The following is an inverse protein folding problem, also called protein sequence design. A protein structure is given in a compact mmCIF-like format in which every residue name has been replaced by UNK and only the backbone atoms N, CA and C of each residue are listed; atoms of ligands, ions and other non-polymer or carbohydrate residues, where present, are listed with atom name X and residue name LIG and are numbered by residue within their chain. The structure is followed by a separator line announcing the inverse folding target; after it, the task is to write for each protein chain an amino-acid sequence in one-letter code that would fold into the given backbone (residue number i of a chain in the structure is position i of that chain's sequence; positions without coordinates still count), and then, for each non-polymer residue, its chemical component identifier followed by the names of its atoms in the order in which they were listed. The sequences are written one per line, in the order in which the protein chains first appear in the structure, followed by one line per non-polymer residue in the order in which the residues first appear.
data_IF_116824533518
#
_entry.id   IF_116824533518
#
_cell.length_a   1.000
_cell.length_b   1.000
_cell.length_c   1.000
_cell.angle_alpha   90.00
_cell.angle_beta   90.00
_cell.angle_gamma   90.00
#
_symmetry.space_group_name_H-M   'P 1'
#
loop_
_entity.id
_entity.type
_entity.pdbx_description
1 polymer ?
#
# COMPACT_ATOMS: atom_id res chain seq x y z
N UNK A 1 13.76 -27.30 -16.54
CA UNK A 1 12.82 -27.99 -16.68
C UNK A 1 11.33 -26.86 -16.74
N UNK A 2 10.77 -26.89 -17.76
CA UNK A 2 9.66 -25.54 -17.86
C UNK A 2 8.30 -26.34 -17.07
N UNK A 3 8.03 -25.52 -15.63
CA UNK A 3 6.85 -26.33 -14.98
C UNK A 3 5.94 -25.34 -15.52
N UNK A 4 5.14 -26.03 -16.39
CA UNK A 4 3.72 -25.36 -16.86
C UNK A 4 3.08 -25.88 -15.77
N UNK A 5 2.10 -25.12 -15.27
CA UNK A 5 1.71 -25.46 -14.15
C UNK A 5 1.54 -24.67 -12.92
N UNK A 6 2.87 -23.87 -12.39
CA UNK A 6 2.73 -23.43 -11.26
C UNK A 6 2.03 -22.49 -11.26
N UNK A 7 1.26 -22.35 -9.39
CA UNK A 7 0.58 -21.35 -9.29
C UNK A 7 1.29 -20.22 -8.76
N UNK A 8 0.99 -18.78 -9.69
CA UNK A 8 1.49 -17.91 -9.48
C UNK A 8 0.06 -16.82 -8.77
N UNK A 9 0.81 -16.33 -7.84
CA UNK A 9 -0.09 -15.03 -7.32
C UNK A 9 1.04 -13.51 -8.04
N UNK A 10 -0.04 -12.88 -8.74
CA UNK A 10 0.23 -11.48 -9.09
C UNK A 10 -0.27 -10.40 -7.93
N UNK A 11 0.10 -10.02 -7.11
CA UNK A 11 -0.22 -8.90 -6.28
C UNK A 11 0.31 -7.83 -6.85
N UNK A 12 -0.88 -6.49 -7.02
CA UNK A 12 -0.71 -5.53 -7.21
C UNK A 12 -0.78 -4.12 -5.98
N UNK A 13 -0.67 -3.30 -6.04
CA UNK A 13 -0.16 -2.09 -5.15
C UNK A 13 -1.89 -1.39 -5.30
N UNK A 14 -2.44 -1.70 -3.79
CA UNK A 14 -3.74 -0.86 -3.94
C UNK A 14 -3.55 0.77 -3.69
N UNK A 15 -3.98 1.33 -4.55
CA UNK A 15 -4.53 2.98 -4.71
C UNK A 15 -5.26 3.17 -3.91
N UNK A 16 -5.30 4.12 -2.97
CA UNK A 16 -5.86 5.34 -2.09
C UNK A 16 -7.08 5.80 -2.96
N UNK A 17 -8.34 5.02 -2.54
CA UNK A 17 -9.71 5.87 -3.37
C UNK A 17 -9.88 7.43 -3.08
N UNK A 18 -8.89 7.99 -3.12
CA UNK A 18 -9.07 9.72 -2.50
C UNK A 18 -8.79 10.86 -3.94
N UNK A 19 -8.48 10.33 -5.12
CA UNK A 19 -8.40 10.86 -6.45
C UNK A 19 -8.02 10.12 -7.78
N UNK A 20 -7.80 10.69 -8.76
CA UNK A 20 -8.11 9.87 -10.20
C UNK A 20 -6.60 9.63 -10.59
N UNK A 21 -6.12 8.11 -10.86
CA UNK A 21 -4.78 7.97 -10.78
C UNK A 21 -4.16 8.72 -11.71
N UNK A 22 -3.20 8.58 -12.40
CA UNK A 22 -2.30 9.26 -13.30
C UNK A 22 -1.66 8.10 -13.79
N UNK A 23 -1.01 8.15 -15.26
CA UNK A 23 -0.60 7.54 -15.89
C UNK A 23 1.25 6.97 -15.47
N UNK A 24 1.74 7.30 -14.20
CA UNK A 24 2.60 6.77 -13.76
C UNK A 24 2.30 5.47 -12.76
N UNK A 25 0.85 5.63 -12.05
CA UNK A 25 0.65 4.46 -11.74
C UNK A 25 0.38 3.39 -12.77
N UNK A 26 -0.63 3.42 -13.57
CA UNK A 26 -0.51 2.15 -14.99
C UNK A 26 0.91 1.68 -15.14
N UNK A 27 1.62 2.93 -15.81
CA UNK A 27 3.17 2.32 -16.29
C UNK A 27 3.85 1.65 -15.01
N UNK A 28 3.83 2.31 -14.13
CA UNK A 28 4.78 1.67 -12.87
C UNK A 28 4.12 0.22 -11.85
N UNK A 29 3.31 -0.35 -12.07
CA UNK A 29 2.50 -1.01 -11.45
C UNK A 29 1.42 -2.33 -11.97
N UNK A 30 0.27 -1.33 -12.41
CA UNK A 30 -0.17 -2.02 -13.43
C UNK A 30 -0.48 -3.02 -14.56
N UNK A 31 0.16 -2.40 -15.39
CA UNK A 31 0.50 -2.43 -17.42
C UNK A 31 1.73 -3.49 -16.81
N UNK A 32 3.07 -3.45 -15.74
CA UNK A 32 3.78 -4.17 -15.90
C UNK A 32 3.02 -5.81 -15.16
N UNK A 33 2.14 -5.41 -14.62
CA UNK A 33 1.28 -7.04 -13.59
C UNK A 33 0.85 -7.52 -14.87
N UNK A 34 -0.31 -6.92 -15.33
CA UNK A 34 -1.09 -7.64 -16.23
C UNK A 34 0.35 -8.19 -17.68
N UNK A 35 0.82 -7.66 -18.08
CA UNK A 35 2.16 -8.33 -18.89
C UNK A 35 2.40 -9.27 -18.68
N UNK A 36 3.02 -9.47 -17.29
CA UNK A 36 3.92 -10.49 -16.45
C UNK A 36 2.42 -11.65 -16.14
N UNK A 37 1.49 -10.78 -16.04
CA UNK A 37 0.07 -12.04 -15.91
C UNK A 37 -0.19 -12.80 -17.29
N UNK A 38 -0.31 -12.45 -18.28
CA UNK A 38 -1.20 -12.58 -19.88
C UNK A 38 0.32 -13.88 -20.05
N UNK A 39 1.65 -13.10 -19.64
CA UNK A 39 2.65 -13.89 -20.36
C UNK A 39 3.12 -15.52 -19.11
N UNK A 40 2.20 -14.97 -18.30
CA UNK A 40 2.39 -16.39 -17.23
C UNK A 40 1.06 -17.41 -17.62
N UNK A 41 0.46 -16.94 -17.30
CA UNK A 41 -0.86 -17.95 -18.29
C UNK A 41 -0.54 -18.27 -20.24
N UNK A 42 0.17 -17.59 -20.36
CA UNK A 42 0.68 -18.00 -22.08
C UNK A 42 1.48 -19.48 -21.81
N UNK A 43 2.46 -19.44 -20.74
CA UNK A 43 3.37 -20.03 -20.69
C UNK A 43 2.62 -21.76 -20.09
N UNK A 44 1.27 -21.43 -19.55
CA UNK A 44 0.59 -22.31 -18.85
C UNK A 44 0.31 -22.85 -17.67
N UNK A 45 1.30 -21.30 -16.86
CA UNK A 45 0.93 -21.36 -15.46
C UNK A 45 -0.52 -20.84 -14.96
N UNK A 46 -0.64 -21.32 -13.63
CA UNK A 46 -1.85 -21.10 -13.44
C UNK A 46 -1.98 -19.73 -12.38
N UNK A 47 -2.29 -18.68 -12.81
CA UNK A 47 -2.24 -17.18 -12.57
C UNK A 47 -3.31 -16.78 -11.55
N UNK A 48 -3.41 -16.03 -10.13
CA UNK A 48 -4.15 -15.12 -9.67
C UNK A 48 -3.80 -13.61 -9.18
N UNK A 49 -4.52 -12.87 -10.04
CA UNK A 49 -4.08 -11.63 -10.43
C UNK A 49 -5.22 -11.00 -9.96
N UNK A 50 -5.17 -10.35 -8.21
CA UNK A 50 -5.41 -9.41 -7.32
C UNK A 50 -4.67 -8.42 -7.27
N UNK A 51 -6.19 -7.55 -7.32
CA UNK A 51 -5.66 -6.36 -6.18
C UNK A 51 -6.48 -5.34 -5.39
N UNK A 52 -7.36 -4.26 -5.43
CA UNK A 52 -8.53 -2.94 -5.06
C UNK A 52 -7.93 -2.07 -4.67
N UNK A 53 -8.82 -1.01 -4.11
CA UNK A 53 -9.23 0.29 -4.16
C UNK A 53 -8.91 0.33 -2.47
N UNK A 54 -7.66 1.14 -1.59
CA UNK A 54 -8.00 1.19 -0.57
C UNK A 54 -8.27 2.41 -0.32
N UNK A 55 -9.47 1.80 0.76
CA UNK A 55 -10.79 2.91 0.98
C UNK A 55 -10.83 3.36 2.87
N UNK A 56 -9.81 3.32 3.18
CA UNK A 56 -9.36 3.53 4.74
C UNK A 56 -8.40 4.46 4.96
N UNK A 57 -7.71 5.06 3.98
CA UNK A 57 -6.29 6.07 4.17
C UNK A 57 -6.97 7.51 4.62
N UNK A 58 -6.28 8.10 5.62
CA UNK A 58 -6.79 9.85 6.04
C UNK A 58 -6.72 10.24 4.71
N UNK A 59 -5.96 9.96 3.45
CA UNK A 59 -6.05 11.29 2.07
C UNK A 59 -7.36 10.48 2.02
N UNK A 60 -8.42 9.99 2.46
CA UNK A 60 -9.65 9.94 1.71
C UNK A 60 -10.59 10.59 2.96
N UNK A 61 -10.11 10.49 4.40
CA UNK A 61 -11.26 11.41 5.02
C UNK A 61 -10.74 12.71 5.30
N UNK A 62 -9.31 13.39 4.91
CA UNK A 62 -8.99 14.86 4.31
C UNK A 62 -9.60 15.63 3.38
N UNK A 63 -10.45 14.27 2.06
CA UNK A 63 -10.70 14.79 0.74
C UNK A 63 -12.59 15.07 1.28
N UNK A 64 -12.53 14.15 1.92
CA UNK A 64 -14.09 13.75 2.60
C UNK A 64 -14.56 15.36 3.25
N UNK A 65 -13.64 15.41 3.76
CA UNK A 65 -13.71 16.90 4.89
C UNK A 65 -13.83 18.53 3.97
N UNK A 66 -12.80 18.35 3.00
CA UNK A 66 -12.68 19.07 2.05
C UNK A 66 -13.48 19.19 1.51
N UNK A 67 -14.63 18.46 0.98
CA UNK A 67 -15.73 18.26 -0.30
C UNK A 67 -17.16 18.60 0.60
N UNK A 68 -16.97 18.42 1.75
CA UNK A 68 -18.29 18.32 3.03
C UNK A 68 -19.14 17.23 2.52
N UNK A 69 -18.76 16.21 2.25
CA UNK A 69 -18.94 14.58 1.89
C UNK A 69 -18.58 13.44 2.95
N UNK A 70 -19.09 12.47 2.72
CA UNK A 70 -18.70 11.15 3.86
C UNK A 70 -17.18 10.43 3.21
N UNK A 71 -16.62 10.09 3.94
CA UNK A 71 -15.47 9.23 3.64
C UNK A 71 -16.01 7.72 2.37
N UNK A 72 -17.13 7.09 2.71
CA UNK A 72 -18.02 6.55 1.79
C UNK A 72 -17.86 7.23 0.81
N UNK A 73 -18.33 7.75 0.42
CA UNK A 73 -18.93 8.68 -0.91
C UNK A 73 -17.93 9.15 -1.88
N UNK A 74 -16.75 9.52 -1.02
CA UNK A 74 -15.47 9.61 -1.73
C UNK A 74 -14.76 8.33 -2.27
N UNK A 75 -14.64 7.63 -1.49
CA UNK A 75 -14.19 6.12 -1.87
C UNK A 75 -14.83 5.16 -2.67
N UNK A 76 -16.39 5.49 -3.08
CA UNK A 76 -17.22 4.92 -3.87
C UNK A 76 -17.08 5.38 -5.31
N UNK A 77 -17.08 6.84 -5.17
CA UNK A 77 -16.63 7.01 -6.11
C UNK A 77 -15.40 6.96 -7.27
N UNK A 78 -14.14 7.07 -6.53
CA UNK A 78 -13.15 6.49 -6.81
C UNK A 78 -12.24 5.51 -7.37
N UNK A 79 -13.09 4.63 -6.58
CA UNK A 79 -13.25 2.98 -6.40
C UNK A 79 -14.02 2.27 -7.72
N UNK A 80 -15.54 3.16 -8.31
CA UNK A 80 -15.86 3.11 -9.92
C UNK A 80 -15.05 3.57 -10.88
N UNK A 81 -14.30 5.17 -10.53
CA UNK A 81 -13.61 5.25 -11.72
C UNK A 81 -12.53 4.52 -12.21
N UNK A 82 -11.76 3.56 -11.07
CA UNK A 82 -10.59 2.61 -11.45
C UNK A 82 -11.44 1.42 -12.09
N UNK A 83 -12.56 1.09 -11.67
CA UNK A 83 -13.25 -0.46 -12.39
C UNK A 83 -13.46 0.22 -13.38
N UNK A 84 -13.55 1.30 -13.75
CA UNK A 84 -14.63 1.86 -15.41
C UNK A 84 -12.70 1.92 -16.22
N UNK A 85 -11.85 2.61 -15.67
CA UNK A 85 -10.80 2.59 -16.24
C UNK A 85 -9.97 1.50 -16.12
N UNK A 86 -10.05 0.47 -15.70
CA UNK A 86 -9.30 -1.47 -16.07
C UNK A 86 -10.20 -1.69 -16.91
N UNK A 87 -11.32 -1.78 -16.96
CA UNK A 87 -12.53 -2.14 -18.14
C UNK A 87 -11.87 -1.74 -19.44
N UNK A 88 -11.89 -0.55 -19.47
CA UNK A 88 -11.39 0.42 -20.97
C UNK A 88 -10.15 -0.06 -21.27
N UNK A 89 -9.04 -0.37 -20.36
CA UNK A 89 -7.82 -0.97 -20.60
C UNK A 89 -7.71 -2.55 -20.70
N UNK A 90 -8.70 -3.02 -20.47
CA UNK A 90 -8.41 -4.24 -20.98
C UNK A 90 -7.63 -5.26 -19.37
N UNK A 91 -7.41 -4.56 -18.06
CA UNK A 91 -6.58 -5.32 -17.27
C UNK A 91 -6.79 -6.56 -17.10
N UNK A 92 -6.28 -7.93 -17.24
CA UNK A 92 -6.78 -9.66 -17.10
C UNK A 92 -7.14 -9.19 -15.15
N UNK A 93 -7.30 -8.57 -14.50
CA UNK A 93 -7.91 -8.91 -13.40
C UNK A 93 -8.01 -10.17 -12.77
N UNK A 94 -8.18 -11.24 -11.80
CA UNK A 94 -9.17 -12.25 -11.08
C UNK A 94 -9.55 -11.71 -10.43
N UNK A 95 -9.59 -10.71 -9.33
CA UNK A 95 -10.13 -10.42 -8.27
C UNK A 95 -9.61 -8.72 -8.26
N UNK A 96 -10.47 -7.76 -8.64
CA UNK A 96 -10.09 -6.34 -8.48
C UNK A 96 -11.21 -6.37 -7.06
N UNK A 97 -11.41 -5.53 -6.13
CA UNK A 97 -12.00 -5.26 -4.91
C UNK A 97 -11.59 -4.03 -4.22
N UNK A 98 -12.53 -4.29 -2.59
CA UNK A 98 -11.97 -2.67 -2.18
C UNK A 98 -11.42 -3.23 -0.83
N UNK A 99 -10.78 -2.48 0.04
CA UNK A 99 -10.46 -3.04 1.46
C UNK A 99 -12.00 -2.32 2.28
N UNK A 100 -12.48 -1.98 1.66
CA UNK A 100 -13.92 -1.81 2.22
C UNK A 100 -15.32 -2.83 2.48
N UNK A 101 -14.72 -4.02 1.61
CA UNK A 101 -15.98 -5.02 2.00
C UNK A 101 -15.51 -5.72 3.29
N UNK A 102 -16.72 -6.44 3.65
CA UNK A 102 -16.49 -7.58 4.94
C UNK A 102 -16.08 -8.62 4.87
N UNK A 103 -15.67 -9.11 3.48
CA UNK A 103 -14.65 -10.29 3.77
C UNK A 103 -13.31 -9.88 3.98
N UNK A 104 -12.58 -8.45 3.35
CA UNK A 104 -11.76 -7.80 3.62
C UNK A 104 -11.72 -7.83 4.83
N UNK A 105 -12.57 -7.27 5.94
CA UNK A 105 -12.61 -6.79 7.50
C UNK A 105 -12.17 -8.10 8.14
N UNK A 106 -13.11 -9.45 7.35
CA UNK A 106 -12.96 -10.44 8.45
C UNK A 106 -11.61 -10.57 8.21
N UNK A 107 -11.15 -10.51 7.67
CA UNK A 107 -9.53 -11.14 6.73
C UNK A 107 -8.76 -10.49 8.24
N UNK A 108 -8.94 -9.10 7.92
CA UNK A 108 -8.31 -8.53 8.49
C UNK A 108 -8.41 -8.82 10.32
N UNK A 109 -9.24 -8.80 10.74
CA UNK A 109 -9.85 -9.41 12.28
C UNK A 109 -8.86 -10.48 12.47
N UNK A 110 -9.16 -11.57 12.02
CA UNK A 110 -8.75 -13.07 11.64
C UNK A 110 -7.03 -12.95 12.27
N UNK A 111 -6.24 -12.16 10.77
CA UNK A 111 -4.83 -12.01 11.12
C UNK A 111 -4.32 -11.08 12.44
N UNK A 112 -5.24 -10.20 12.32
CA UNK A 112 -5.17 -9.30 13.67
C UNK A 112 -4.95 -10.07 14.90
N UNK A 113 -6.17 -10.99 15.32
CA UNK A 113 -6.45 -11.81 16.19
C UNK A 113 -5.38 -13.22 16.11
N UNK A 114 -4.81 -13.62 15.71
CA UNK A 114 -3.91 -14.96 15.25
C UNK A 114 -2.72 -13.96 16.13
N UNK A 115 -2.26 -12.61 15.58
CA UNK A 115 -0.86 -12.28 15.77
C UNK A 115 -1.12 -11.59 17.28
N UNK A 116 -1.93 -11.48 17.74
CA UNK A 116 -2.05 -11.19 19.26
C UNK A 116 -2.23 -12.20 20.02
N UNK A 117 -3.08 -13.10 19.49
CA UNK A 117 -3.03 -14.28 20.27
C UNK A 117 -1.45 -15.24 20.26
N UNK A 118 -0.55 -15.04 19.59
CA UNK A 118 0.78 -15.25 18.95
C UNK A 118 1.92 -14.44 20.07
N UNK A 119 1.52 -13.40 20.70
CA UNK A 119 2.34 -11.96 21.36
C UNK A 119 3.09 -11.40 20.36
N UNK A 120 2.58 -11.15 19.16
CA UNK A 120 3.41 -10.80 18.70
C UNK A 120 2.76 -8.56 17.95
N UNK A 121 1.34 -8.85 18.84
CA UNK A 121 1.13 -7.86 18.86
C UNK A 121 0.47 -7.82 20.44
N UNK A 122 1.18 -6.42 20.85
CA UNK A 122 1.13 -5.58 22.74
C UNK A 122 -0.12 -4.43 22.44
N UNK A 123 -0.56 -3.93 23.93
CA UNK A 123 -0.98 -2.76 24.42
C UNK A 123 -0.06 -2.12 24.51
N UNK A 124 0.26 -0.45 23.96
CA UNK A 124 1.23 0.41 24.99
C UNK A 124 0.59 1.44 24.68
N UNK A 125 0.74 2.29 25.67
CA UNK A 125 0.16 3.83 25.87
C UNK A 125 1.46 4.05 25.49
N UNK A 126 1.28 5.94 24.36
CA UNK A 126 2.14 6.51 23.36
C UNK A 126 1.30 8.15 23.83
N UNK A 127 2.32 9.07 23.13
CA UNK A 127 1.37 10.27 22.89
C UNK A 127 1.15 11.05 21.92
N UNK A 128 -0.06 11.40 21.58
CA UNK A 128 -0.08 11.18 20.32
C UNK A 128 -0.45 12.95 20.44
N UNK A 129 -0.44 13.36 19.15
CA UNK A 129 -1.04 15.03 18.71
C UNK A 129 -2.96 15.27 19.19
N UNK A 130 -3.15 16.02 19.95
CA UNK A 130 -4.38 16.12 20.48
C UNK A 130 -4.61 18.07 19.58
N UNK A 131 -5.62 18.38 18.92
CA UNK A 131 -6.52 19.16 18.73
C UNK A 131 -7.21 19.51 19.66
N UNK A 132 -7.42 20.78 20.28
CA UNK A 132 -7.77 21.17 21.50
C UNK A 132 -9.35 22.10 20.93
N UNK A 133 -9.19 22.45 19.78
CA UNK A 133 -10.20 23.16 19.23
C UNK A 133 -11.29 22.71 18.30
N UNK A 134 -10.74 22.01 17.77
CA UNK A 134 -11.85 20.63 17.47
C UNK A 134 -11.84 18.96 18.29
N UNK A 135 -11.53 19.73 19.98
CA UNK A 135 -11.69 18.12 20.41
C UNK A 135 -11.17 16.59 19.84
N UNK A 136 -10.05 16.76 19.13
CA UNK A 136 -9.85 14.81 18.54
C UNK A 136 -8.44 15.06 18.49
N UNK A 137 -8.15 13.67 18.51
CA UNK A 137 -6.59 13.20 18.18
C UNK A 137 -6.40 13.49 16.48
N UNK A 138 -5.04 13.96 15.84
CA UNK A 138 -4.93 14.37 14.99
C UNK A 138 -4.23 12.96 14.26
N UNK A 139 -4.39 12.22 12.98
CA UNK A 139 -3.62 11.58 12.41
C UNK A 139 -2.89 11.71 11.81
N UNK A 140 -2.15 11.24 11.37
CA UNK A 140 -0.64 11.26 11.25
C UNK A 140 -0.69 12.27 10.03
N UNK A 141 -1.65 12.55 8.62
CA UNK A 141 -1.79 13.23 7.46
C UNK A 141 -2.48 14.71 8.05
N UNK A 142 -2.88 15.08 9.35
CA UNK A 142 -3.99 16.32 10.10
C UNK A 142 -2.63 17.09 10.52
N UNK A 143 -1.23 16.66 10.32
CA UNK A 143 -0.29 17.49 10.99
C UNK A 143 0.57 17.67 9.89
N UNK A 144 0.88 18.91 9.73
CA UNK A 144 2.27 19.60 8.86
C UNK A 144 3.10 20.17 9.83
N UNK A 145 4.25 20.33 9.31
CA UNK A 145 5.19 20.91 10.23
C UNK A 145 6.74 21.10 9.23
N UNK A 146 7.83 21.31 9.59
CA UNK A 146 9.24 21.58 9.23
C UNK A 146 9.39 19.92 9.17
N UNK A 147 10.22 19.78 8.34
CA UNK A 147 11.00 18.26 8.00
C UNK A 147 11.87 18.65 8.94
N UNK A 148 12.46 17.66 10.33
CA UNK A 148 13.83 17.54 10.12
C UNK A 148 14.77 17.16 9.99
N UNK A 149 14.65 16.75 8.69
CA UNK A 149 15.71 16.24 7.18
C UNK A 149 16.12 16.98 5.83
N UNK A 150 15.34 17.34 5.59
CA UNK A 150 15.49 18.58 4.66
C UNK A 150 14.25 20.07 4.27
N UNK A 151 14.11 20.72 5.88
CA UNK A 151 13.92 22.11 6.30
C UNK A 151 12.08 22.18 5.56
N UNK A 152 11.99 21.16 4.64
CA UNK A 152 10.27 21.23 3.68
C UNK A 152 9.80 21.49 4.65
N UNK A 153 8.80 23.37 4.80
CA UNK A 153 7.95 23.44 5.64
C UNK A 153 6.58 22.88 5.79
N UNK A 154 6.09 22.20 4.65
CA UNK A 154 4.75 21.08 4.66
C UNK A 154 5.28 19.59 4.23
N UNK A 155 6.03 19.42 5.15
CA UNK A 155 5.93 18.09 5.47
C UNK A 155 4.78 17.16 6.64
N UNK A 156 4.18 16.06 6.02
CA UNK A 156 3.36 15.72 6.98
C UNK A 156 3.87 14.73 7.74
N UNK A 157 2.53 14.67 8.87
CA UNK A 157 3.32 13.96 9.97
C UNK A 157 3.63 12.01 9.68
N UNK A 158 3.16 11.32 8.80
CA UNK A 158 3.65 10.34 8.09
C UNK A 158 4.90 10.11 6.95
N UNK A 159 4.81 11.26 6.23
CA UNK A 159 6.26 11.13 5.35
C UNK A 159 6.23 12.79 4.92
N UNK A 160 7.61 13.18 4.35
CA UNK A 160 8.11 14.44 3.60
C UNK A 160 8.00 14.25 1.76
N UNK A 161 7.07 15.10 1.61
CA UNK A 161 6.51 14.58 0.47
C UNK A 161 7.66 15.35 -0.72
N UNK A 162 9.02 15.65 0.33
CA UNK A 162 9.75 16.98 -0.81
C UNK A 162 11.30 15.71 -0.77
N UNK A 163 11.80 14.57 0.53
CA UNK A 163 12.77 14.13 0.42
C UNK A 163 12.13 12.64 0.68
N UNK A 164 10.46 12.31 0.27
CA UNK A 164 10.35 11.15 0.46
C UNK A 164 10.53 10.02 1.64
N UNK A 165 11.09 10.92 2.49
CA UNK A 165 11.82 10.01 3.74
C UNK A 165 10.45 9.85 5.12
N UNK A 166 9.79 8.28 5.56
CA UNK A 166 8.96 8.30 6.69
C UNK A 166 9.32 9.43 7.56
N UNK A 167 8.45 10.02 8.36
CA UNK A 167 8.43 10.57 9.39
C UNK A 167 7.06 10.00 10.63
N UNK A 168 7.68 10.56 11.74
CA UNK A 168 6.70 10.32 12.68
C UNK A 168 6.35 11.85 13.33
N UNK A 169 4.76 12.23 13.80
CA UNK A 169 3.98 13.22 13.61
C UNK A 169 5.51 13.84 14.69
N UNK A 170 5.92 13.41 16.07
CA UNK A 170 6.37 14.19 16.88
C UNK A 170 8.22 14.49 16.56
N UNK A 171 8.97 13.83 15.67
CA UNK A 171 9.49 14.58 14.86
C UNK A 171 9.93 15.69 13.90
N UNK A 172 8.25 16.58 13.70
CA UNK A 172 7.99 17.49 13.24
C UNK A 172 8.33 18.70 13.79
N UNK A 173 8.82 19.96 13.07
CA UNK A 173 9.70 20.79 13.28
C UNK A 173 8.28 22.31 13.60
N UNK A 174 7.90 22.22 14.77
CA UNK A 174 6.59 23.73 14.76
C UNK A 174 5.26 22.80 14.09
N UNK A 175 4.96 21.77 14.72
CA UNK A 175 3.37 20.75 14.20
C UNK A 175 2.35 22.01 14.42
N UNK A 176 1.26 21.95 13.50
CA UNK A 176 0.16 22.21 13.08
C UNK A 176 -0.89 21.76 12.94
N UNK A 177 -1.71 21.50 13.42
CA UNK A 177 -3.16 20.87 13.13
C UNK A 177 -3.76 21.59 11.90
N UNK A 178 -3.87 20.69 10.70
CA UNK A 178 -3.72 21.45 9.28
C UNK A 178 -5.97 21.24 9.35
N UNK A 179 -6.59 20.96 10.53
CA UNK A 179 -7.88 21.25 10.98
C UNK A 179 -8.32 22.94 11.04
N UNK A 180 -7.41 22.98 11.84
CA UNK A 180 -7.68 24.43 12.83
C UNK A 180 -6.49 25.25 12.30
N UNK A 181 -5.26 24.92 11.89
CA UNK A 181 -4.35 25.89 12.16
C UNK A 181 -3.76 26.19 13.67
N UNK A 182 -4.18 25.47 14.87
CA UNK A 182 -3.54 25.42 16.05
C UNK A 182 -2.24 24.93 16.51
N UNK A 183 -1.42 25.02 17.29
CA UNK A 183 -0.40 23.97 17.89
C UNK A 183 -1.00 23.21 18.34
N UNK A 184 -0.52 21.52 17.91
CA UNK A 184 -1.91 20.92 19.10
C UNK A 184 -0.81 20.13 20.33
N UNK A 185 -1.58 19.78 21.11
CA UNK A 185 -0.75 18.95 22.31
C UNK A 185 -0.36 17.81 22.17
N UNK A 186 0.79 17.02 23.16
CA UNK A 186 0.65 15.58 23.26
C UNK A 186 -0.76 15.42 24.49
N UNK A 187 -1.25 14.41 24.31
CA UNK A 187 -1.85 13.56 25.24
C UNK A 187 -1.89 11.94 24.83
N UNK A 188 -1.37 11.44 26.08
CA UNK A 188 -1.55 9.73 26.62
C UNK A 188 -2.64 9.56 25.80
N UNK A 189 -2.38 8.02 25.05
CA UNK A 189 -3.63 7.61 24.16
C UNK A 189 -3.00 5.67 24.15
N UNK A 190 -3.90 4.75 24.16
CA UNK A 190 -3.22 3.47 24.15
C UNK A 190 -3.52 2.96 22.92
N UNK A 191 -2.70 2.41 22.14
CA UNK A 191 -2.75 1.94 21.03
C UNK A 191 -2.27 -0.02 20.75
N UNK A 192 -2.32 -0.66 20.25
CA UNK A 192 -2.02 -1.89 19.32
C UNK A 192 -0.65 -1.57 18.83
N UNK A 193 0.33 -2.21 19.02
CA UNK A 193 1.67 -2.50 18.37
C UNK A 193 2.18 -3.59 17.90
N UNK A 194 2.31 -3.64 16.52
CA UNK A 194 3.10 -4.67 15.95
C UNK A 194 4.38 -4.66 16.69
N UNK A 195 4.91 -6.01 17.37
CA UNK A 195 6.24 -6.26 17.51
C UNK A 195 7.05 -6.78 16.62
N UNK A 196 7.56 -5.75 15.16
CA UNK A 196 8.36 -5.89 13.94
C UNK A 196 9.46 -6.37 14.94
N UNK A 197 10.09 -5.36 15.60
CA UNK A 197 11.43 -5.88 16.52
C UNK A 197 11.42 -7.37 16.39
N UNK A 198 10.36 -8.77 16.90
CA UNK A 198 10.86 -9.79 16.88
C UNK A 198 10.57 -10.55 15.64
N UNK A 199 10.60 -10.22 14.84
CA UNK A 199 10.87 -10.71 13.24
C UNK A 199 12.17 -9.91 12.30
N UNK A 200 13.13 -9.09 13.28
CA UNK A 200 14.80 -8.71 12.84
C UNK A 200 15.76 -9.81 12.13
N UNK A 201 15.94 -10.97 12.79
CA UNK A 201 16.51 -12.27 12.43
C UNK A 201 16.06 -13.21 11.11
N UNK A 202 14.58 -13.14 11.67
CA UNK A 202 14.19 -14.11 10.67
C UNK A 202 14.09 -13.24 8.90
N UNK A 203 13.73 -12.28 9.43
CA UNK A 203 13.40 -10.98 8.21
C UNK A 203 14.94 -11.23 7.24
N UNK A 204 16.06 -10.94 8.23
CA UNK A 204 17.71 -10.42 7.61
C UNK A 204 17.53 -12.15 7.18
N UNK A 205 17.20 -13.01 7.59
CA UNK A 205 17.59 -14.45 6.91
C UNK A 205 17.22 -15.07 5.53
N UNK A 206 15.94 -14.35 5.74
CA UNK A 206 14.98 -14.64 4.41
C UNK A 206 15.28 -13.49 3.61
N UNK A 207 15.85 -12.37 3.95
CA UNK A 207 16.24 -11.14 2.83
C UNK A 207 17.73 -11.51 2.07
N UNK A 208 18.82 -12.27 3.15
CA UNK A 208 19.83 -13.20 2.61
C UNK A 208 19.68 -13.45 1.14
N UNK A 209 18.61 -14.48 1.40
CA UNK A 209 17.90 -15.28 0.16
C UNK A 209 17.96 -14.94 -1.31
N UNK A 210 17.54 -13.73 -1.03
CA UNK A 210 16.75 -12.66 -2.55
C UNK A 210 18.11 -12.01 -3.25
N UNK A 211 19.01 -13.21 -3.87
CA UNK A 211 19.69 -13.28 -5.26
C UNK A 211 19.22 -12.45 -5.80
N UNK A 212 18.13 -13.07 -6.76
CA UNK A 212 17.13 -12.66 -8.12
C UNK A 212 16.43 -10.91 -8.07
N UNK A 213 16.40 -10.20 -6.81
CA UNK A 213 15.89 -8.95 -6.47
C UNK A 213 16.38 -8.22 -7.06
N UNK A 214 15.50 -6.62 -7.43
CA UNK A 214 16.24 -5.53 -7.87
C UNK A 214 17.77 -5.39 -6.80
N UNK A 215 18.34 -4.89 -7.31
CA UNK A 215 19.40 -4.22 -5.92
C UNK A 215 18.81 -3.14 -5.40
N UNK A 216 18.18 -2.06 -5.96
CA UNK A 216 17.61 -0.83 -4.73
C UNK A 216 16.45 -1.55 -3.93
N UNK A 217 15.76 -2.53 -4.33
CA UNK A 217 14.82 -2.81 -3.53
C UNK A 217 15.74 -3.81 -2.02
N UNK A 218 16.86 -4.63 -3.01
CA UNK A 218 16.98 -5.34 -1.37
C UNK A 218 18.20 -4.13 -0.69
N UNK A 219 18.70 -3.17 -1.51
CA UNK A 219 19.24 -2.46 -0.25
C UNK A 219 18.73 -1.43 0.47
N UNK A 220 17.76 -0.99 0.03
CA UNK A 220 16.39 -0.24 0.63
C UNK A 220 15.90 -1.20 2.14
N UNK A 221 15.93 -2.50 2.06
CA UNK A 221 15.57 -3.57 3.05
C UNK A 221 16.27 -3.84 3.85
N UNK A 222 17.63 -3.47 3.67
CA UNK A 222 18.97 -4.09 4.17
C UNK A 222 19.50 -2.97 4.77
N UNK A 223 19.06 -1.69 4.62
CA UNK A 223 18.81 -0.34 5.45
C UNK A 223 18.21 -0.39 6.75
N UNK A 224 16.79 -0.97 6.29
CA UNK A 224 16.04 -0.99 7.38
C UNK A 224 16.62 -2.08 8.79
N UNK A 225 16.94 -3.44 7.92
CA UNK A 225 17.37 -4.17 8.79
C UNK A 225 18.69 -3.96 9.80
N UNK A 226 19.61 -2.53 9.19
CA UNK A 226 20.54 -2.57 9.63
C UNK A 226 20.57 -1.33 10.68
N UNK A 227 19.18 -0.64 10.80
CA UNK A 227 19.05 0.34 11.62
C UNK A 227 18.29 -0.30 12.84
N UNK A 228 17.86 -1.52 12.71
CA UNK A 228 17.10 -2.14 13.75
C UNK A 228 15.73 -1.95 13.45
N UNK A 229 14.63 -2.92 13.41
CA UNK A 229 13.51 -2.81 13.09
C UNK A 229 12.74 -2.27 14.51
N UNK A 230 11.92 -1.07 14.31
CA UNK A 230 11.26 -0.47 15.50
C UNK A 230 9.65 -1.06 15.11
N UNK A 231 9.13 -1.21 16.82
CA UNK A 231 7.72 -1.80 16.68
C UNK A 231 6.77 -0.36 16.20
N UNK A 232 5.54 -1.23 15.77
CA UNK A 232 4.90 -0.14 15.09
C UNK A 232 3.33 0.11 15.35
N UNK A 233 2.61 1.01 16.05
CA UNK A 233 1.55 0.99 16.50
C UNK A 233 0.79 0.93 14.86
N UNK A 234 -0.19 0.30 15.10
CA UNK A 234 -1.30 -0.58 13.75
C UNK A 234 -2.78 -0.26 14.25
N UNK A 235 -3.13 0.78 15.20
CA UNK A 235 -4.09 1.41 15.37
C UNK A 235 -3.76 2.81 15.73
N UNK A 236 -5.14 3.55 15.14
CA UNK A 236 -5.39 4.71 15.71
C UNK A 236 -6.45 5.21 16.26
N UNK A 237 -6.52 6.44 16.57
CA UNK A 237 -7.95 7.24 16.81
C UNK A 237 -8.69 7.91 15.52
N UNK A 238 -8.79 7.42 14.82
CA UNK A 238 -10.07 7.25 13.78
C UNK A 238 -11.55 6.98 13.86
N UNK A 239 -12.36 7.34 13.30
CA UNK A 239 -13.61 7.14 12.86
C UNK A 239 -13.58 6.50 11.66
N UNK A 240 -13.24 6.65 11.20
CA UNK A 240 -12.99 5.76 9.68
C UNK A 240 -11.90 4.54 9.33
N UNK A 241 -12.38 3.23 9.10
CA UNK A 241 -11.80 2.27 8.86
C UNK A 241 -12.16 1.16 9.87
N UNK A 242 -11.62 -0.28 9.41
CA UNK A 242 -11.71 -1.86 10.38
C UNK A 242 -11.83 -1.37 11.85
N UNK A 243 -12.65 -1.74 12.68
CA UNK A 243 -12.56 -1.76 14.03
C UNK A 243 -11.79 -2.80 14.27
N UNK A 244 -11.03 -3.09 15.65
CA UNK A 244 -10.37 -3.55 16.38
C UNK A 244 -11.49 -4.52 16.90
N UNK A 245 -11.10 -5.56 16.85
CA UNK A 245 -11.78 -6.98 17.32
C UNK A 245 -11.58 -7.49 18.69
N UNK A 246 -10.93 -6.74 19.12
CA UNK A 246 -11.16 -6.45 21.28
C UNK A 246 -11.44 -5.20 21.63
N UNK A 247 -12.54 -5.23 22.83
CA UNK A 247 -13.15 -4.11 23.21
C UNK A 247 -12.13 -3.59 24.64
N UNK A 248 -10.68 -3.88 24.44
CA UNK A 248 -10.10 -3.14 25.14
C UNK A 248 -9.40 -1.72 24.58
N UNK A 249 -10.01 -1.10 23.83
CA UNK A 249 -8.93 0.12 23.83
C UNK A 249 -10.69 1.48 23.69
N UNK A 250 -11.80 0.71 23.80
CA UNK A 250 -12.81 1.86 24.10
C UNK A 250 -13.05 2.01 22.16
N UNK A 251 -14.17 2.92 21.99
CA UNK A 251 -14.93 3.39 21.03
C UNK A 251 -13.66 4.51 19.76
N UNK A 252 -13.67 4.70 18.86
CA UNK A 252 -13.29 5.93 18.61
C UNK A 252 -11.64 5.29 17.60
N UNK A 253 -11.60 4.35 17.77
CA UNK A 253 -10.00 3.65 17.33
C UNK A 253 -10.10 2.81 16.51
N UNK A 254 -9.51 2.86 15.30
CA UNK A 254 -9.33 2.07 14.11
C UNK A 254 -8.04 1.38 13.70
N UNK A 255 -7.97 0.46 13.27
CA UNK A 255 -6.76 -0.82 12.47
C UNK A 255 -6.47 0.53 11.48
N UNK A 256 -5.39 0.72 11.78
CA UNK A 256 -4.38 1.49 10.99
C UNK A 256 -3.91 0.77 9.34
N UNK A 257 -4.48 1.73 8.23
CA UNK A 257 -4.41 1.11 7.11
C UNK A 257 -3.12 1.11 6.48
N UNK A 258 -1.76 1.11 6.84
CA UNK A 258 -0.54 0.74 6.63
C UNK A 258 -0.59 -0.82 7.43
N UNK A 259 -1.42 -1.41 8.24
CA UNK A 259 -1.78 -3.24 8.87
C UNK A 259 -2.54 -3.53 7.74
N UNK A 260 -3.64 -2.97 7.70
CA UNK A 260 -4.67 -3.97 6.89
C UNK A 260 -4.56 -3.78 5.55
N UNK A 261 -4.11 -2.49 4.77
CA UNK A 261 -4.35 -2.83 2.92
C UNK A 261 -3.26 -3.62 2.53
N UNK A 262 -1.99 -4.77 3.18
CA UNK A 262 -1.35 -5.25 2.71
C UNK A 262 -1.72 -6.74 3.15
N UNK A 263 -3.27 -6.97 4.16
CA UNK A 263 -3.68 -8.15 3.78
C UNK A 263 -4.42 -8.19 3.27
N UNK A 264 -4.97 -6.82 1.98
CA UNK A 264 -5.61 -6.91 0.76
C UNK A 264 -5.63 -8.01 -0.03
N UNK A 265 -3.94 -7.83 -0.17
CA UNK A 265 -3.90 -9.50 -1.25
C UNK A 265 -4.39 -11.12 -0.91
N UNK A 266 -4.54 -11.57 0.43
CA UNK A 266 -5.08 -12.42 1.50
C UNK A 266 -6.70 -12.10 1.16
N UNK A 267 -7.04 -11.30 1.21
CA UNK A 267 -8.24 -10.72 1.37
C UNK A 267 -9.25 -10.75 0.00
N UNK A 268 -8.80 -10.50 -1.20
CA UNK A 268 -9.24 -10.67 -2.43
C UNK A 268 -9.11 -12.11 -2.98
N UNK A 269 -7.75 -12.96 -2.79
CA UNK A 269 -7.47 -14.38 -2.62
C UNK A 269 -8.66 -15.03 -1.97
N UNK A 270 -8.79 -14.66 -1.16
CA UNK A 270 -9.75 -15.06 -0.74
C UNK A 270 -11.82 -14.60 -0.82
N UNK A 271 -11.70 -13.84 -1.20
CA UNK A 271 -13.00 -13.76 -1.80
C UNK A 271 -13.41 -14.08 -3.93
N UNK A 272 -12.49 -13.94 -4.10
CA UNK A 272 -11.54 -14.95 -5.48
C UNK A 272 -12.55 -16.55 -5.28
N UNK A 273 -11.96 -16.87 -4.21
CA UNK A 273 -12.34 -18.35 -4.01
C UNK A 273 -13.44 -18.74 -3.85
N UNK A 274 -13.99 -17.55 -3.28
CA UNK A 274 -15.23 -17.73 -2.68
C UNK A 274 -16.66 -17.59 -4.16
N UNK A 275 -15.91 -16.73 -4.86
CA UNK A 275 -16.60 -16.63 -6.19
C UNK A 275 -16.58 -17.72 -6.96
N UNK A 276 -15.70 -18.62 -6.65
CA UNK A 276 -15.24 -19.79 -7.63
C UNK A 276 -16.14 -21.15 -7.19
N UNK A 277 -16.91 -20.81 -6.18
CA UNK A 277 -17.51 -21.68 -5.07
C UNK A 277 -16.75 -22.62 -4.33
N UNK A 278 -15.15 -22.75 -4.54
CA UNK A 278 -14.32 -23.29 -3.69
C UNK A 278 -13.77 -22.30 -2.80
N UNK A 279 -14.01 -21.86 -1.27
CA UNK A 279 -13.83 -21.07 -0.55
C UNK A 279 -12.30 -21.50 -0.34
N UNK A 280 -11.73 -23.02 -0.26
CA UNK A 280 -10.40 -23.05 0.00
C UNK A 280 -9.22 -22.69 -0.89
N UNK A 281 -9.95 -22.98 -2.23
CA UNK A 281 -8.99 -22.41 -3.97
C UNK A 281 -8.13 -21.23 -3.75
N UNK A 282 -7.89 -20.26 -2.48
CA UNK A 282 -7.05 -19.41 -2.49
C UNK A 282 -5.59 -19.93 -1.59
N UNK A 283 -5.69 -20.90 -1.36
CA UNK A 283 -4.73 -21.68 -0.17
C UNK A 283 -3.84 -22.29 -1.41
N UNK A 284 -3.78 -22.40 -2.35
CA UNK A 284 -3.19 -22.95 -4.00
C UNK A 284 -1.57 -21.60 -3.84
N UNK A 285 -2.09 -21.01 -3.48
CA UNK A 285 -1.22 -19.49 -4.08
C UNK A 285 -0.44 -19.14 -2.81
N UNK A 286 -0.95 -19.29 -1.71
CA UNK A 286 -0.57 -18.76 -0.28
C UNK A 286 -0.18 -19.65 0.53
N UNK A 287 -0.64 -21.07 0.78
CA UNK A 287 0.11 -22.51 1.31
C UNK A 287 1.11 -23.09 0.82
N UNK A 288 0.70 -23.31 -0.43
CA UNK A 288 1.59 -24.69 -1.49
C UNK A 288 3.06 -23.71 -1.86
N UNK A 289 4.10 -24.70 -1.37
CA UNK A 289 5.69 -24.47 -1.11
C UNK A 289 5.91 -24.33 -2.70
N UNK A 290 5.00 -24.52 -3.28
CA UNK A 290 5.78 -24.49 -5.26
C UNK A 290 5.00 -23.09 -5.83
N UNK A 291 4.11 -22.44 -4.88
CA UNK A 291 3.48 -21.25 -5.19
C UNK A 291 4.48 -20.03 -5.26
N UNK A 292 4.32 -19.13 -6.57
CA UNK A 292 5.23 -17.64 -6.72
C UNK A 292 4.39 -16.79 -6.35
N UNK A 293 5.04 -15.80 -5.84
CA UNK A 293 3.99 -14.60 -5.51
C UNK A 293 5.03 -13.50 -5.93
N UNK A 294 4.58 -12.87 -6.55
CA UNK A 294 5.26 -11.37 -7.73
C UNK A 294 4.24 -9.47 -6.84
N UNK A 295 5.21 -8.95 -6.17
CA UNK A 295 4.35 -7.71 -5.58
C UNK A 295 4.68 -6.85 -6.87
N UNK A 296 3.68 -6.02 -7.13
CA UNK A 296 3.95 -4.69 -8.59
C UNK A 296 3.84 -3.83 -7.33
N UNK A 297 4.88 -2.70 -7.35
CA UNK A 297 4.46 -1.69 -6.59
C UNK A 297 5.46 -0.17 -6.87
N UNK A 298 4.94 0.52 -6.44
CA UNK A 298 6.22 1.86 -6.17
C UNK A 298 6.67 1.54 -5.42
N UNK A 299 8.20 2.09 -5.50
CA UNK A 299 9.31 2.62 -4.86
C UNK A 299 9.14 2.93 -3.01
N UNK A 300 7.55 3.53 -3.19
CA UNK A 300 7.41 4.37 -1.66
C UNK A 300 6.70 3.14 -0.95
N UNK A 301 6.54 1.64 -1.25
CA UNK A 301 6.05 0.83 -0.63
C UNK A 301 7.03 -0.26 -0.07
N UNK A 302 8.04 0.21 -0.09
CA UNK A 302 9.39 -1.23 -0.59
C UNK A 302 9.36 -1.85 0.67
N UNK A 303 9.18 -1.08 2.04
CA UNK A 303 9.16 -1.56 3.40
C UNK A 303 7.78 -2.10 3.52
N UNK A 304 6.68 -1.77 3.14
CA UNK A 304 5.67 -2.25 3.63
C UNK A 304 5.75 -4.13 2.48
N UNK A 305 6.15 -4.25 1.72
CA UNK A 305 5.97 -5.68 0.92
C UNK A 305 7.41 -6.34 1.31
N UNK A 306 8.57 -5.79 1.84
CA UNK A 306 9.95 -5.97 2.17
C UNK A 306 10.20 -6.85 3.48
N UNK A 307 9.37 -6.14 4.75
CA UNK A 307 9.26 -5.86 5.95
C UNK A 307 8.33 -5.96 6.75
N UNK A 308 7.65 -5.32 6.54
CA UNK A 308 5.99 -5.11 7.13
C UNK A 308 5.32 -6.30 6.79
N UNK A 309 5.11 -6.24 6.03
CA UNK A 309 4.36 -7.63 5.69
C UNK A 309 4.77 -9.31 5.92
N UNK A 310 6.05 -9.81 5.15
CA UNK A 310 6.24 -10.67 5.16
C UNK A 310 6.62 -10.83 6.99
N UNK A 311 7.08 -9.92 7.72
CA UNK A 311 7.08 -9.91 9.21
C UNK A 311 5.26 -10.35 9.78
N UNK A 312 4.27 -10.03 9.59
CA UNK A 312 3.40 -10.57 9.42
C UNK A 312 2.95 -11.74 8.98
N UNK A 313 3.14 -12.34 8.05
CA UNK A 313 3.42 -13.58 7.19
C UNK A 313 4.31 -14.73 8.25
N UNK A 314 5.10 -13.90 8.68
CA UNK A 314 6.39 -15.19 9.41
C UNK A 314 5.58 -15.04 10.95
N UNK A 315 4.77 -13.86 11.35
CA UNK A 315 4.21 -14.20 12.59
C UNK A 315 3.00 -14.89 12.46
N UNK A 316 2.04 -14.52 11.44
CA UNK A 316 0.92 -15.72 11.10
C UNK A 316 1.19 -17.39 10.61
N UNK A 317 2.12 -17.38 10.61
CA UNK A 317 2.86 -18.88 9.99
C UNK A 317 2.09 -19.93 8.82
N UNK A 318 1.99 -20.41 8.53
CA UNK A 318 1.83 -21.12 7.35
C UNK A 318 1.10 -20.63 5.92
N UNK A 319 1.76 -19.38 5.66
CA UNK A 319 1.71 -18.54 4.77
C UNK A 319 2.87 -18.08 3.98
N UNK A 320 2.86 -18.53 2.64
CA UNK A 320 4.21 -18.18 1.72
C UNK A 320 4.65 -16.93 1.54
N UNK A 321 5.99 -16.71 1.93
CA UNK A 321 6.48 -14.99 1.65
C UNK A 321 6.73 -14.87 0.26
N UNK A 322 6.97 -13.60 0.02
CA UNK A 322 7.26 -13.45 -1.26
C UNK A 322 8.30 -13.57 -2.16
N UNK A 323 8.03 -14.15 -3.14
CA UNK A 323 9.08 -14.87 -3.92
C UNK A 323 9.96 -13.08 -5.16
N UNK A 324 9.20 -12.50 -4.96
CA UNK A 324 9.81 -11.43 -5.52
C UNK A 324 8.79 -9.74 -5.48
N UNK A 325 9.22 -8.83 -5.81
CA UNK A 325 8.89 -7.25 -5.27
C UNK A 325 9.54 -6.25 -6.35
N UNK A 326 8.50 -6.49 -7.57
CA UNK A 326 8.74 -5.73 -8.90
C UNK A 326 9.13 -4.18 -8.23
N UNK A 327 9.39 -2.87 -7.61
CA UNK A 327 9.08 -2.23 -7.12
C UNK A 327 9.95 -1.44 -8.63
N UNK A 328 8.91 -0.18 -8.78
CA UNK A 328 9.22 0.45 -10.12
C UNK A 328 9.45 1.89 -9.30
N UNK A 329 10.42 2.62 -9.87
CA UNK A 329 10.71 4.21 -9.62
C UNK A 329 9.48 4.96 -10.13
N UNK A 330 9.46 6.35 -9.54
CA UNK A 330 8.83 7.21 -10.38
C UNK A 330 8.73 7.89 -11.59
N UNK A 331 7.46 8.16 -12.24
CA UNK A 331 7.54 8.59 -13.65
C UNK A 331 7.46 9.75 -13.37
N UNK A 332 8.79 10.86 -13.71
CA UNK A 332 8.84 12.00 -14.27
C UNK A 332 7.74 12.51 -15.25
N UNK A 333 7.23 13.42 -15.04
CA UNK A 333 6.43 14.27 -16.01
C UNK A 333 7.00 15.89 -16.28
N UNK A 334 7.13 16.55 -17.06
CA UNK A 334 8.14 17.96 -17.26
C UNK A 334 9.10 17.66 -16.61
N UNK A 335 10.19 17.18 -16.24
CA UNK A 335 11.08 16.83 -15.24
C UNK A 335 10.68 17.03 -13.73
N UNK A 336 9.94 16.67 -13.39
CA UNK A 336 8.65 16.51 -11.85
C UNK A 336 8.54 15.50 -11.43
N UNK A 337 7.97 15.16 -10.35
CA UNK A 337 7.58 13.84 -9.83
C UNK A 337 5.75 13.96 -10.52
N UNK A 338 5.27 12.82 -11.27
CA UNK A 338 3.94 12.69 -11.51
C UNK A 338 3.25 12.70 -10.00
N UNK A 339 1.99 13.40 -9.84
CA UNK A 339 1.42 13.15 -8.08
C UNK A 339 -0.29 13.53 -8.46
N UNK A 340 -1.01 12.86 -8.12
CA UNK A 340 -2.35 12.98 -8.08
C UNK A 340 -2.73 13.83 -7.00
N UNK A 341 -2.06 13.95 -5.86
CA UNK A 341 -2.50 15.10 -4.22
C UNK A 341 -2.09 16.71 -5.63
N UNK A 342 -1.27 16.64 -6.52
CA UNK A 342 -1.06 18.04 -6.73
C UNK A 342 -1.36 18.18 -8.14
N UNK A 343 -2.13 17.37 -8.61
CA UNK A 343 -2.67 17.02 -10.66
C UNK A 343 -1.07 17.42 -11.04
N UNK A 344 -0.06 16.85 -10.98
CA UNK A 344 0.82 16.83 -12.01
C UNK A 344 0.90 15.00 -13.13
N UNK A 345 0.84 15.43 -14.26
CA UNK A 345 0.83 14.45 -14.62
C UNK A 345 -0.43 14.50 -15.39
N UNK A 346 -0.62 13.16 -16.79
CA UNK A 346 -2.20 13.32 -17.02
C UNK A 346 -2.40 12.10 -16.08
N UNK A 347 -3.99 11.66 -15.83
CA UNK A 347 -5.13 10.87 -15.31
C UNK A 347 -4.79 10.29 -16.25
N UNK A 348 -5.41 8.96 -15.78
CA UNK A 348 -5.61 7.65 -16.57
C UNK A 348 -6.72 7.98 -18.06
N UNK A 349 -7.94 8.50 -17.15
CA UNK A 349 -9.38 8.60 -18.12
C UNK A 349 -8.76 9.65 -18.77
N UNK A 350 -7.92 10.72 -18.88
CA UNK A 350 -7.36 12.22 -19.80
C UNK A 350 -6.65 11.54 -20.34
N UNK A 351 -6.33 10.29 -20.56
CA UNK A 351 -5.11 8.90 -21.41
C UNK A 351 -6.07 8.79 -21.96
N UNK A 352 -6.99 8.04 -22.04
CA UNK A 352 -8.27 7.42 -22.57
C UNK A 352 -8.74 8.20 -23.66
N UNK A 353 -9.05 9.48 -23.00
CA UNK A 353 -9.69 10.32 -23.76
C UNK A 353 -8.88 11.30 -25.11
N UNK A 354 -7.45 10.83 -24.64
CA UNK A 354 -6.87 11.56 -26.06
C UNK A 354 -5.96 10.55 -26.68
N UNK A 355 -5.73 9.30 -26.20
CA UNK A 355 -5.58 8.06 -27.14
C UNK A 355 -6.24 6.90 -27.16
N UNK A 356 -6.25 6.06 -27.99
CA UNK A 356 -6.95 4.61 -28.14
C UNK A 356 -6.26 3.96 -26.71
N UNK A 357 -6.56 3.28 -26.40
CA UNK A 357 -6.22 2.39 -25.11
C UNK A 357 -4.85 1.55 -25.35
N UNK A 358 -4.93 1.07 -26.86
CA UNK A 358 -3.50 0.04 -27.38
C UNK A 358 -2.24 1.04 -27.46
N UNK A 359 -2.65 2.17 -27.95
CA UNK A 359 -1.87 3.11 -28.17
C UNK A 359 -1.39 3.67 -26.79
N UNK A 360 -2.04 4.26 -25.52
CA UNK A 360 -1.54 4.07 -24.59
C UNK A 360 -0.96 3.40 -23.72
N UNK A 361 -1.30 2.25 -23.71
CA UNK A 361 -0.69 0.58 -23.43
C UNK A 361 1.15 0.79 -23.54
N UNK A 362 0.87 0.81 -24.89
CA UNK A 362 2.54 0.71 -26.07
C UNK A 362 3.31 2.16 -25.29
N UNK A 363 2.70 3.29 -25.47
CA UNK A 363 3.58 4.48 -24.80
C UNK A 363 3.69 4.10 -23.62
N UNK A 364 3.45 3.33 -22.52
CA UNK A 364 3.58 3.17 -21.35
C UNK A 364 3.92 2.17 -20.50
N UNK A 365 4.67 1.22 -22.00
CA UNK A 365 5.23 -0.06 -21.48
C UNK A 365 6.48 0.10 -21.79
N UNK A 366 7.14 -0.20 -20.86
CA UNK A 366 8.88 -0.19 -20.58
C UNK A 366 9.45 -0.73 -21.80
N UNK A 367 10.34 -0.38 -22.67
CA UNK A 367 10.98 -0.80 -23.53
C UNK A 367 12.54 -1.63 -23.37
N UNK A 368 13.24 -2.51 -23.52
CA UNK A 368 13.95 -2.63 -23.28
C UNK A 368 15.42 -1.64 -23.22
N UNK A 369 15.18 -0.71 -24.07
CA UNK A 369 15.51 0.33 -24.27
C UNK A 369 15.35 1.54 -23.20
N UNK A 370 14.31 1.70 -22.28
CA UNK A 370 13.95 2.73 -21.41
C UNK A 370 15.71 3.18 -20.76
N UNK A 371 16.16 1.73 -20.33
CA UNK A 371 17.15 2.42 -19.41
C UNK A 371 18.23 3.24 -20.12
N UNK A 372 18.26 3.43 -21.67
CA UNK A 372 19.04 4.28 -22.34
C UNK A 372 18.44 5.25 -22.51
N UNK A 373 16.79 5.46 -22.77
CA UNK A 373 15.84 6.97 -22.94
C UNK A 373 15.99 7.99 -21.77
N UNK A 374 16.49 7.58 -20.63
CA UNK A 374 16.80 8.45 -19.79
C UNK A 374 17.54 9.52 -20.01
N UNK A 375 18.22 9.19 -20.99
CA UNK A 375 19.13 10.52 -22.23
C UNK A 375 19.05 11.25 -23.22
N UNK A 376 17.76 10.81 -23.54
CA UNK A 376 17.00 12.02 -24.52
C UNK A 376 17.51 13.34 -24.07
N UNK A 377 17.70 13.65 -24.97
CA UNK A 377 17.79 15.20 -25.01
C UNK A 377 16.11 15.87 -24.61
N UNK A 378 15.75 17.00 -23.91
CA UNK A 378 14.01 17.55 -24.60
C UNK A 378 14.13 18.38 -25.66
N UNK A 379 14.05 17.92 -26.72
CA UNK A 379 14.32 18.70 -27.94
C UNK A 379 13.62 17.46 -29.10
N UNK A 380 12.29 17.42 -29.05
CA UNK A 380 11.51 17.24 -30.06
C UNK A 380 10.49 17.68 -30.31
#
# INVERSE_FOLDING_TARGET
MDNSNTPILVAVAWPYASGSRHLGHLAGAYLPADVFARYQRLRGNRVLMVSGSDVHGTPITVRADAEGVTPAEIADRYHAEFVGEWEKLDISWDCYTSTGTNNHKEVVQDLFMNLLNKGHIDKRESEQYFDQEVNRFLPDRYIEGACPHCEYLEARGDQCENCGRTLDPQELVNPRSKISGSVPELRSTEHFYLRLSDFQDSLDSWLSTREGWRKHVLNFSKGWIEEGLQDRAITRDLDWGIEIPVDDLGDGKRIYVWFEAVIGYLSAAKEWATSQKDPEAWKEWWENQEARSFYFIGKDNIPFHTIIWPGMLIGAGGLNLPTDVPANQYVTFKGGKASASRGVGLTIGEGLDLFEPDACLLYTSPSPRDGLLSRMPSSA
#
